data_IF_632627191878
#
_entry.id   IF_632627191878
#
_cell.length_a   1.000
_cell.length_b   1.000
_cell.length_c   1.000
_cell.angle_alpha   90.00
_cell.angle_beta   90.00
_cell.angle_gamma   90.00
#
_symmetry.space_group_name_H-M   'P 1'
#
loop_
_entity.id
_entity.type
_entity.pdbx_description
1 polymer ?
#
# COMPACT_ATOMS: atom_id res chain seq x y z
N UNK A 1 -15.29 48.33 22.26
CA UNK A 1 -15.51 47.23 21.22
C UNK A 1 -14.12 47.07 20.92
N UNK A 2 -13.46 45.79 21.42
CA UNK A 2 -12.21 44.92 21.36
C UNK A 2 -12.39 43.80 20.33
N UNK A 3 -11.30 44.53 19.27
CA UNK A 3 -10.77 43.84 18.19
C UNK A 3 -10.04 42.24 18.84
N UNK A 4 -10.84 41.21 18.66
CA UNK A 4 -10.15 39.89 18.61
C UNK A 4 -9.45 39.77 17.28
N UNK A 5 -8.43 39.94 17.33
CA UNK A 5 -7.34 38.89 16.37
C UNK A 5 -7.46 37.55 16.67
N UNK A 6 -8.20 36.84 15.68
CA UNK A 6 -8.41 35.57 15.73
C UNK A 6 -7.02 35.61 14.83
N UNK A 7 -5.72 35.17 15.41
CA UNK A 7 -4.65 34.45 15.08
C UNK A 7 -4.87 32.98 14.55
N UNK A 8 -5.67 32.68 13.55
CA UNK A 8 -6.07 31.51 12.47
C UNK A 8 -4.51 31.32 12.47
N UNK A 9 -4.24 30.31 13.05
CA UNK A 9 -2.69 29.39 12.69
C UNK A 9 -2.16 29.02 11.89
N UNK A 10 -1.93 30.32 10.40
CA UNK A 10 -2.01 29.52 9.14
C UNK A 10 -1.21 28.33 9.16
N UNK A 11 -1.36 26.76 8.85
CA UNK A 11 -0.03 26.51 8.75
C UNK A 11 0.42 26.23 7.18
N UNK A 12 1.25 26.80 7.04
CA UNK A 12 2.30 27.11 5.60
C UNK A 12 2.45 25.58 5.47
N UNK A 13 1.32 24.74 4.45
CA UNK A 13 1.91 23.53 3.69
C UNK A 13 2.55 23.79 2.56
N UNK A 14 3.85 23.56 2.84
CA UNK A 14 4.75 23.80 1.57
C UNK A 14 4.70 22.37 0.92
N UNK A 15 3.81 22.27 -0.05
CA UNK A 15 3.92 20.83 -0.63
C UNK A 15 5.03 20.50 -1.72
N UNK A 16 5.83 19.86 -1.93
CA UNK A 16 7.00 20.10 -3.19
C UNK A 16 6.02 19.87 -4.48
N UNK A 17 6.52 20.52 -5.04
CA UNK A 17 6.46 20.77 -6.45
C UNK A 17 6.43 19.48 -7.50
N UNK A 18 7.34 18.51 -7.32
CA UNK A 18 7.44 17.54 -7.44
C UNK A 18 6.73 16.84 -7.86
N UNK A 19 5.82 16.51 -7.21
CA UNK A 19 4.46 15.90 -7.52
C UNK A 19 3.64 16.14 -8.57
N UNK A 20 4.18 17.84 -9.13
CA UNK A 20 3.64 18.07 -10.72
C UNK A 20 4.19 17.68 -11.58
N UNK A 21 5.82 17.49 -11.56
CA UNK A 21 6.72 17.10 -12.04
C UNK A 21 7.07 15.34 -12.58
N UNK A 22 6.61 14.95 -11.91
CA UNK A 22 6.65 13.24 -11.97
C UNK A 22 6.00 12.55 -13.05
N UNK A 23 6.48 12.59 -14.45
CA UNK A 23 6.00 11.96 -15.32
C UNK A 23 5.10 10.33 -14.95
N UNK A 24 3.85 10.66 -15.40
CA UNK A 24 3.20 9.28 -15.71
C UNK A 24 2.05 9.48 -14.46
N UNK A 25 2.32 10.39 -13.68
CA UNK A 25 0.62 11.13 -12.23
C UNK A 25 0.17 11.30 -13.35
N UNK A 26 -1.15 10.69 -13.11
CA UNK A 26 -2.48 11.10 -13.00
C UNK A 26 -2.86 12.36 -11.98
N UNK A 27 -4.23 13.28 -12.30
CA UNK A 27 -4.70 13.89 -11.54
C UNK A 27 -4.87 13.63 -10.30
N UNK A 28 -5.40 12.03 -10.20
CA UNK A 28 -6.01 11.48 -9.19
C UNK A 28 -5.17 10.88 -8.36
N UNK A 29 -3.54 10.57 -8.68
CA UNK A 29 -2.25 10.38 -8.04
C UNK A 29 -1.82 11.36 -7.42
N UNK A 30 -1.49 12.81 -8.06
CA UNK A 30 -1.25 14.17 -7.59
C UNK A 30 -2.40 14.09 -6.36
N UNK A 31 -3.68 14.24 -6.64
CA UNK A 31 -4.19 14.79 -5.39
C UNK A 31 -4.29 14.01 -4.16
N UNK A 32 -4.42 12.82 -4.51
CA UNK A 32 -4.73 11.47 -3.25
C UNK A 32 -2.97 12.03 -3.02
N UNK A 33 -1.54 12.19 -3.26
CA UNK A 33 -0.55 12.85 -2.36
C UNK A 33 -0.64 13.85 -1.79
N UNK A 34 -1.19 14.48 -2.37
CA UNK A 34 -1.35 16.33 -1.81
C UNK A 34 -2.32 16.06 -0.61
N UNK A 35 -3.56 15.43 -0.58
CA UNK A 35 -4.41 14.87 0.47
C UNK A 35 -3.62 14.59 1.72
N UNK A 36 -3.20 13.15 1.37
CA UNK A 36 -2.27 12.50 2.69
C UNK A 36 -0.97 13.54 2.70
N UNK A 37 -0.22 14.31 2.19
CA UNK A 37 0.60 15.20 2.27
C UNK A 37 0.15 16.01 3.44
N UNK A 38 -0.91 16.66 3.69
CA UNK A 38 -1.86 17.67 4.31
C UNK A 38 -2.08 17.34 5.59
N UNK A 39 -2.08 15.59 6.26
CA UNK A 39 -1.86 14.99 7.55
C UNK A 39 -0.78 15.06 8.39
N UNK A 40 -0.37 15.45 9.79
CA UNK A 40 0.97 15.54 9.74
C UNK A 40 1.33 14.47 10.82
N UNK A 41 0.59 13.40 11.37
CA UNK A 41 0.60 12.40 12.15
C UNK A 41 0.19 11.40 11.84
N UNK A 42 0.61 10.11 11.94
CA UNK A 42 0.15 9.08 11.82
C UNK A 42 -1.33 8.37 11.92
N UNK A 43 -1.13 8.98 13.60
CA UNK A 43 -2.18 9.00 14.25
C UNK A 43 -3.43 9.63 13.70
N UNK A 44 -3.38 10.85 12.87
CA UNK A 44 -4.66 11.76 11.90
C UNK A 44 -4.66 10.95 10.65
N UNK A 45 -4.27 10.12 10.08
CA UNK A 45 -4.03 9.73 8.70
C UNK A 45 -5.09 9.32 8.06
N UNK A 46 -6.07 9.72 6.63
CA UNK A 46 -7.23 9.77 6.13
C UNK A 46 -7.71 8.76 6.43
N UNK A 47 -8.57 8.10 6.31
CA UNK A 47 -9.47 6.56 5.53
C UNK A 47 -9.44 6.73 4.13
N UNK A 48 -9.45 6.01 3.54
CA UNK A 48 -10.06 5.87 2.05
C UNK A 48 -10.83 6.59 1.70
N UNK A 49 -11.95 6.77 2.08
CA UNK A 49 -12.90 6.90 1.95
C UNK A 49 -12.99 8.74 2.19
N UNK A 50 -11.93 9.19 3.17
CA UNK A 50 -11.83 10.42 3.38
C UNK A 50 -10.57 10.95 1.89
N UNK A 51 -9.91 10.20 1.78
CA UNK A 51 -9.18 10.76 0.69
C UNK A 51 -10.09 10.75 -1.00
N UNK A 52 -10.84 10.01 -0.79
CA UNK A 52 -11.57 9.83 -2.42
C UNK A 52 -12.25 10.97 -2.02
N UNK A 53 -13.05 10.90 -0.83
CA UNK A 53 -13.89 12.31 -0.88
C UNK A 53 -13.45 13.93 -0.53
N UNK A 54 -12.13 14.22 -0.34
CA UNK A 54 -10.84 15.81 -0.53
C UNK A 54 -10.16 15.26 -1.86
N UNK A 55 -10.15 14.18 -2.24
CA UNK A 55 -9.63 14.79 -4.00
C UNK A 55 -10.80 14.68 -4.84
N UNK A 56 -11.90 14.43 -4.38
CA UNK A 56 -13.30 14.53 -6.10
C UNK A 56 -13.08 13.67 -6.51
N UNK A 57 -12.83 12.21 -5.53
CA UNK A 57 -12.92 11.08 -6.77
C UNK A 57 -13.78 9.68 -6.35
N UNK A 58 -13.81 9.15 -6.93
CA UNK A 58 -14.21 7.44 -5.75
C UNK A 58 -13.58 7.22 -5.34
N UNK A 59 -13.48 5.86 -4.28
CA UNK A 59 -13.15 5.08 -3.38
C UNK A 59 -12.24 4.51 -4.53
N UNK A 60 -12.58 3.75 -5.89
CA UNK A 60 -11.75 2.95 -6.72
C UNK A 60 -10.50 3.94 -7.12
N UNK A 61 -10.39 5.01 -7.73
CA UNK A 61 -9.87 5.99 -7.78
C UNK A 61 -8.63 6.25 -7.17
N UNK A 62 -9.22 6.52 -5.89
CA UNK A 62 -8.63 6.54 -4.54
C UNK A 62 -7.43 5.38 -4.52
N UNK A 63 -7.96 4.26 -4.68
CA UNK A 63 -7.75 2.73 -4.17
C UNK A 63 -6.26 3.01 -5.75
N UNK A 64 -6.27 3.14 -7.07
CA UNK A 64 -5.62 2.82 -8.10
C UNK A 64 -4.34 4.12 -7.93
N UNK A 65 -5.01 5.29 -7.14
CA UNK A 65 -4.06 6.27 -6.90
C UNK A 65 -2.91 5.93 -6.08
N UNK A 66 -3.59 5.34 -5.12
CA UNK A 66 -2.71 5.10 -3.98
C UNK A 66 -1.20 3.83 -4.54
N UNK A 67 -2.06 3.02 -5.04
CA UNK A 67 -1.33 2.16 -6.03
C UNK A 67 -0.24 2.70 -7.05
N UNK A 68 -0.62 3.63 -7.87
CA UNK A 68 0.21 4.10 -8.38
C UNK A 68 1.59 5.15 -7.65
N UNK A 69 1.38 5.61 -6.14
CA UNK A 69 1.79 6.36 -5.58
C UNK A 69 3.01 5.61 -5.18
N UNK A 70 2.71 4.21 -4.25
CA UNK A 70 3.41 3.21 -3.87
C UNK A 70 4.70 2.27 -5.25
N UNK A 71 3.75 1.99 -6.40
CA UNK A 71 4.79 1.92 -7.74
C UNK A 71 5.65 2.83 -7.80
N UNK A 72 5.34 4.36 -7.60
CA UNK A 72 6.44 5.64 -8.40
C UNK A 72 7.23 5.21 -6.81
N UNK A 73 7.71 4.83 -5.96
CA UNK A 73 8.09 4.97 -4.54
C UNK A 73 7.81 6.41 -3.85
N UNK A 74 6.86 7.10 -3.72
CA UNK A 74 6.06 8.47 -3.47
C UNK A 74 5.74 7.92 -2.08
N UNK A 75 5.07 7.02 -1.79
CA UNK A 75 4.81 6.28 -0.17
C UNK A 75 5.70 5.13 0.23
N UNK A 76 5.40 4.98 1.28
CA UNK A 76 6.30 3.41 1.64
C UNK A 76 5.12 2.17 1.58
N UNK A 77 5.10 1.07 1.57
CA UNK A 77 4.75 -0.13 1.02
C UNK A 77 4.14 -0.13 2.26
N UNK A 78 4.59 0.01 3.52
CA UNK A 78 3.70 -0.34 4.78
C UNK A 78 2.46 0.54 4.95
N UNK A 79 2.49 2.22 4.58
CA UNK A 79 1.35 2.78 4.51
C UNK A 79 0.35 2.42 3.38
N UNK A 80 0.86 1.92 2.33
CA UNK A 80 -0.15 1.19 1.17
C UNK A 80 -0.99 -0.08 2.10
N UNK A 81 -0.42 -0.58 2.47
CA UNK A 81 -1.15 -1.91 3.35
C UNK A 81 -2.14 -1.47 4.14
N UNK A 82 -2.09 -0.53 5.37
CA UNK A 82 -3.00 -0.30 5.89
C UNK A 82 -3.99 0.50 6.01
N UNK A 83 -3.56 1.10 4.76
CA UNK A 83 -4.83 2.26 4.14
C UNK A 83 -5.88 1.24 3.17
N UNK A 84 -5.19 0.32 2.24
CA UNK A 84 -6.17 -0.59 1.55
C UNK A 84 -6.56 -1.77 1.74
N UNK A 85 -5.18 -2.94 2.88
CA UNK A 85 -5.77 -4.03 2.90
C UNK A 85 -5.28 -4.78 1.49
N UNK A 86 -4.71 -6.27 1.71
CA UNK A 86 -4.14 -7.22 0.36
C UNK A 86 -4.86 -7.06 -0.18
N UNK A 87 -6.36 -7.27 0.02
CA UNK A 87 -7.41 -7.89 -0.60
C UNK A 87 -7.84 -6.91 -1.73
N UNK A 88 -7.88 -5.45 -1.59
CA UNK A 88 -7.98 -4.25 -2.65
C UNK A 88 -6.73 -4.17 -3.07
N UNK A 89 -5.60 -4.96 -3.23
CA UNK A 89 -4.07 -4.66 -3.72
C UNK A 89 -4.65 -5.11 -5.24
N UNK A 90 -4.68 -4.70 -6.13
CA UNK A 90 -4.73 -5.08 -7.50
C UNK A 90 -3.22 -5.30 -8.00
N UNK A 91 -2.47 -5.12 -7.31
CA UNK A 91 -0.83 -5.94 -7.48
C UNK A 91 -0.58 -7.05 -7.11
N UNK A 92 -1.31 -7.62 -6.44
CA UNK A 92 -1.21 -9.27 -5.89
C UNK A 92 -2.27 -10.20 -6.58
N UNK A 93 -1.49 -11.63 -7.29
CA UNK A 93 -2.70 -12.37 -7.77
C UNK A 93 -3.08 -12.96 -6.52
N UNK A 94 -4.11 -13.75 -7.07
CA UNK A 94 -5.15 -14.51 -6.52
C UNK A 94 -4.27 -15.72 -5.21
N UNK A 95 -3.24 -16.19 -5.69
CA UNK A 95 -2.61 -17.05 -5.40
C UNK A 95 -2.04 -16.15 -4.44
N UNK A 96 -1.03 -15.10 -4.60
CA UNK A 96 -0.48 -14.43 -3.68
C UNK A 96 -1.21 -13.92 -2.33
N UNK A 97 -2.58 -13.56 -2.84
CA UNK A 97 -3.56 -13.04 -1.56
C UNK A 97 -3.78 -14.42 -0.61
N UNK A 98 -4.12 -15.46 -1.21
CA UNK A 98 -4.24 -17.02 -0.97
C UNK A 98 -2.94 -17.15 0.20
N UNK A 99 -1.88 -17.31 -0.42
CA UNK A 99 -0.47 -17.61 0.35
C UNK A 99 -0.46 -16.72 1.60
N UNK A 100 -0.46 -15.29 1.12
CA UNK A 100 -0.45 -14.24 2.65
C UNK A 100 -1.52 -14.65 3.39
N UNK A 101 -2.68 -15.00 3.45
CA UNK A 101 -3.97 -15.47 4.20
C UNK A 101 -3.24 -16.82 5.07
N UNK A 102 -2.84 -17.38 4.28
CA UNK A 102 -2.24 -18.58 5.03
C UNK A 102 -1.16 -18.55 5.53
N UNK A 103 0.00 -17.56 5.06
CA UNK A 103 0.90 -17.56 6.11
C UNK A 103 0.70 -16.89 7.72
N UNK A 104 -0.15 -15.91 7.61
CA UNK A 104 -0.83 -15.34 8.69
C UNK A 104 -1.25 -16.35 9.74
N UNK A 105 -2.41 -17.70 9.27
CA UNK A 105 -2.89 -18.57 9.88
C UNK A 105 -1.48 -19.59 10.69
N UNK A 106 -0.59 -19.63 9.77
CA UNK A 106 0.39 -20.25 10.07
C UNK A 106 2.04 -19.42 9.88
N UNK A 107 1.83 -18.89 10.98
CA UNK A 107 3.13 -18.07 11.00
C UNK A 107 4.14 -18.49 11.58
N UNK A 108 4.67 -19.87 11.61
CA UNK A 108 5.59 -20.65 12.08
C UNK A 108 6.36 -21.59 10.74
N UNK A 109 5.52 -21.55 9.55
CA UNK A 109 5.36 -22.07 8.34
C UNK A 109 6.98 -22.07 7.72
N UNK A 110 7.19 -23.18 7.71
CA UNK A 110 8.78 -23.33 6.59
C UNK A 110 8.19 -23.11 4.67
N UNK A 111 9.23 -22.67 4.18
CA UNK A 111 8.57 -22.55 3.23
C UNK A 111 9.01 -24.50 2.55
N UNK A 112 9.80 -25.13 2.66
CA UNK A 112 10.24 -26.19 2.47
C UNK A 112 8.21 -26.92 2.35
N UNK A 113 8.12 -26.99 3.97
CA UNK A 113 6.52 -27.61 4.05
C UNK A 113 5.65 -26.80 3.35
N UNK A 114 5.65 -25.81 2.44
CA UNK A 114 4.95 -24.97 1.89
C UNK A 114 5.09 -25.71 0.31
N UNK A 115 6.24 -26.11 0.01
CA UNK A 115 6.64 -26.75 -1.78
C UNK A 115 6.20 -28.05 -1.35
N UNK A 116 6.40 -28.78 -0.12
CA UNK A 116 5.95 -30.15 -0.02
C UNK A 116 4.83 -30.61 -0.14
N UNK A 117 3.54 -29.24 0.44
CA UNK A 117 2.00 -28.63 0.39
C UNK A 117 1.36 -28.78 -1.29
N UNK A 118 2.59 -28.24 -2.11
CA UNK A 118 1.92 -28.07 -3.52
C UNK A 118 2.21 -29.25 -4.30
N UNK A 119 2.92 -30.27 -4.00
CA UNK A 119 3.27 -31.32 -4.56
C UNK A 119 2.01 -32.54 -3.88
N UNK A 120 1.29 -32.24 -3.04
CA UNK A 120 0.52 -33.11 -2.75
C UNK A 120 -0.65 -32.37 -3.41
N UNK A 121 -1.06 -31.11 -3.33
CA UNK A 121 -2.68 -30.22 -3.51
C UNK A 121 -2.55 -30.46 -5.28
N UNK A 122 -1.50 -30.31 -6.08
CA UNK A 122 -1.66 -30.84 -7.56
C UNK A 122 -1.06 -29.05 -8.45
N UNK A 123 -1.10 -28.17 -7.11
CA UNK A 123 -0.97 -26.78 -7.69
C UNK A 123 0.74 -26.58 -7.87
N UNK A 124 1.22 -25.56 -9.16
CA UNK A 124 2.28 -25.62 -9.67
C UNK A 124 3.57 -25.05 -8.63
N UNK A 125 4.16 -25.70 -8.51
CA UNK A 125 5.57 -24.84 -7.74
C UNK A 125 5.55 -23.97 -7.97
N UNK A 126 6.03 -23.71 -8.97
CA UNK A 126 6.19 -22.32 -10.17
C UNK A 126 5.33 -21.53 -9.87
N UNK A 127 4.26 -21.63 -9.68
CA UNK A 127 2.55 -20.50 -9.32
C UNK A 127 3.40 -20.24 -7.97
N UNK A 128 3.36 -21.05 -6.59
CA UNK A 128 4.18 -20.78 -5.42
C UNK A 128 5.26 -19.71 -5.86
N UNK A 129 6.21 -19.78 -6.27
CA UNK A 129 7.49 -19.04 -6.07
C UNK A 129 7.13 -17.64 -6.91
N UNK A 130 6.50 -17.96 -7.70
CA UNK A 130 5.88 -16.51 -8.69
C UNK A 130 4.98 -15.55 -7.46
N UNK A 131 4.11 -16.20 -6.69
CA UNK A 131 3.40 -15.60 -5.58
C UNK A 131 4.03 -14.91 -4.81
N UNK A 132 5.57 -15.98 -4.40
CA UNK A 132 6.56 -15.15 -2.98
C UNK A 132 7.23 -13.93 -3.99
N UNK A 133 7.26 -14.22 -5.27
CA UNK A 133 7.98 -13.06 -5.56
C UNK A 133 6.99 -11.63 -5.43
N UNK A 134 6.04 -11.63 -6.10
CA UNK A 134 4.46 -11.06 -6.03
C UNK A 134 4.99 -10.06 -4.64
N UNK A 135 4.64 -11.22 -3.49
CA UNK A 135 4.75 -10.24 -2.02
C UNK A 135 5.75 -9.91 -1.81
N UNK A 136 6.88 -10.54 -1.91
CA UNK A 136 8.64 -9.76 -2.09
C UNK A 136 8.41 -8.25 -2.53
N UNK A 137 8.27 -8.19 -3.87
CA UNK A 137 8.61 -6.95 -4.49
C UNK A 137 6.79 -5.93 -3.92
N UNK A 138 6.02 -6.24 -3.58
CA UNK A 138 4.97 -5.63 -3.06
C UNK A 138 4.80 -5.29 -1.81
N UNK A 139 6.30 -5.32 -1.28
CA UNK A 139 6.49 -5.94 0.31
C UNK A 139 5.90 -5.86 1.54
N UNK A 140 5.25 -7.56 1.02
CA UNK A 140 4.43 -7.90 1.69
C UNK A 140 5.25 -8.95 2.62
N UNK A 141 6.54 -9.30 2.42
CA UNK A 141 6.73 -10.04 3.30
C UNK A 141 8.15 -9.57 4.24
N UNK A 142 8.03 -8.14 4.17
CA UNK A 142 8.86 -7.24 5.36
C UNK A 142 8.10 -7.94 6.95
N UNK A 143 7.15 -8.37 6.64
CA UNK A 143 6.75 -8.96 8.41
C UNK A 143 6.76 -10.53 8.23
N UNK A 144 7.47 -10.84 7.57
CA UNK A 144 7.50 -12.41 7.34
C UNK A 144 9.22 -12.69 7.30
N UNK A 145 10.12 -12.21 7.72
CA UNK A 145 12.21 -12.25 7.59
C UNK A 145 12.58 -13.21 7.16
N UNK A 146 11.69 -14.96 7.62
CA UNK A 146 11.95 -16.19 7.19
C UNK A 146 11.56 -16.20 5.37
N UNK A 147 10.46 -15.73 5.25
CA UNK A 147 10.10 -16.25 3.52
C UNK A 147 10.73 -15.32 2.95
N UNK A 148 10.93 -14.43 3.37
CA UNK A 148 11.84 -12.81 2.33
C UNK A 148 13.38 -13.25 1.62
N UNK A 149 14.22 -14.38 2.80
CA UNK A 149 15.34 -14.70 2.17
C UNK A 149 15.38 -16.14 0.90
N UNK A 150 14.30 -16.25 0.51
CA UNK A 150 14.19 -17.21 -0.16
C UNK A 150 13.91 -16.76 -1.93
N UNK A 151 13.41 -15.50 -2.00
CA UNK A 151 13.16 -15.11 -3.35
C UNK A 151 14.71 -13.97 -3.83
N UNK A 152 15.95 -14.36 -3.05
CA UNK A 152 16.94 -13.47 -3.34
C UNK A 152 17.82 -14.46 -4.41
#
# INVERSE_FOLDING_TARGET
MTNEHTQGNARNFAVSTDIFMQPGLDIYTQMTYIVLRSYTSESAMPTLSEIAQKGRMTAKQATKAMQSLVNHKMIPHKLFRQMIGEFQDDRLSWAAKGLLTYFKEHPSISVTELLEMSDQSGEDEQSILKALIELKSNGYLEEFPELSKLVD
#
